data_IF_356611463771
#
_entry.id   IF_356611463771
#
_cell.length_a   1.000
_cell.length_b   1.000
_cell.length_c   1.000
_cell.angle_alpha   90.00
_cell.angle_beta   90.00
_cell.angle_gamma   90.00
#
_symmetry.space_group_name_H-M   'P 1'
#
loop_
_entity.id
_entity.type
_entity.pdbx_description
1 polymer ?
#
# COMPACT_ATOMS: atom_id res chain seq x y z
N UNK A 1 -38.52 13.25 -5.41
CA UNK A 1 -38.10 12.55 -6.80
C UNK A 1 -37.93 14.01 -7.51
N UNK A 2 -36.72 14.18 -7.35
CA UNK A 2 -35.99 15.59 -7.92
C UNK A 2 -34.65 14.62 -8.76
N UNK A 3 -34.58 14.99 -9.73
CA UNK A 3 -33.65 14.57 -11.04
C UNK A 3 -32.30 15.67 -10.59
N UNK A 4 -31.65 14.56 -10.55
CA UNK A 4 -29.98 15.19 -10.52
C UNK A 4 -29.50 15.41 -11.97
N UNK A 5 -28.95 16.48 -12.29
CA UNK A 5 -28.70 17.49 -13.65
C UNK A 5 -27.67 16.47 -14.00
N UNK A 6 -27.34 17.28 -15.53
CA UNK A 6 -26.18 16.60 -16.17
C UNK A 6 -25.00 17.35 -15.98
N UNK A 7 -23.73 17.14 -15.64
CA UNK A 7 -22.50 17.94 -15.58
C UNK A 7 -22.22 18.87 -17.04
N UNK A 8 -22.40 19.57 -17.06
CA UNK A 8 -21.92 20.37 -18.02
C UNK A 8 -20.25 21.10 -18.01
N UNK A 9 -19.39 20.65 -19.20
CA UNK A 9 -18.37 20.79 -19.51
C UNK A 9 -18.20 21.87 -19.59
N UNK A 10 -17.59 23.18 -19.58
CA UNK A 10 -17.46 24.16 -19.87
C UNK A 10 -16.31 24.37 -20.45
N UNK A 11 -16.14 24.55 -21.96
CA UNK A 11 -15.28 24.88 -22.95
C UNK A 11 -14.84 26.05 -22.42
N UNK A 12 -13.81 26.72 -21.85
CA UNK A 12 -13.14 28.39 -22.34
C UNK A 12 -11.98 28.30 -23.10
N UNK A 13 -12.39 28.67 -24.05
CA UNK A 13 -11.68 29.11 -25.48
C UNK A 13 -11.20 30.41 -25.34
N UNK A 14 -10.26 30.81 -24.71
CA UNK A 14 -9.26 31.96 -24.27
C UNK A 14 -8.89 32.30 -25.78
N UNK A 15 -9.27 33.31 -26.92
CA UNK A 15 -9.20 34.30 -27.67
C UNK A 15 -7.82 35.09 -27.23
N UNK A 16 -6.75 34.71 -27.48
CA UNK A 16 -5.61 36.22 -27.99
C UNK A 16 -5.74 36.74 -29.22
N UNK A 17 -6.22 37.80 -28.91
CA UNK A 17 -5.66 39.33 -30.13
C UNK A 17 -4.70 39.54 -30.13
N UNK A 18 -3.94 39.24 -31.03
CA UNK A 18 -2.42 40.22 -31.49
C UNK A 18 -2.81 41.86 -31.60
N UNK A 19 -1.76 42.45 -31.07
CA UNK A 19 -1.81 43.79 -31.57
C UNK A 19 -0.40 44.00 -31.64
N UNK A 20 0.24 44.37 -32.88
CA UNK A 20 1.24 44.56 -32.85
C UNK A 20 1.42 46.01 -33.27
N UNK A 21 2.54 46.81 -32.62
CA UNK A 21 3.13 48.66 -32.54
C UNK A 21 4.47 48.61 -33.24
N UNK A 22 4.97 48.94 -34.29
CA UNK A 22 6.30 49.67 -34.49
C UNK A 22 6.30 50.81 -33.59
N UNK A 23 7.91 50.61 -33.32
CA UNK A 23 8.54 52.06 -33.95
C UNK A 23 9.76 51.39 -33.71
N UNK A 24 10.33 52.38 -33.98
CA UNK A 24 12.09 51.89 -34.91
C UNK A 24 12.56 52.79 -33.73
N UNK A 25 14.14 52.97 -33.05
CA UNK A 25 16.03 53.09 -33.91
C UNK A 25 16.18 52.68 -32.57
N UNK A 26 17.44 52.58 -33.01
CA UNK A 26 19.05 52.74 -32.20
C UNK A 26 19.67 51.73 -31.53
N UNK A 27 20.68 50.46 -31.91
CA UNK A 27 21.66 50.54 -31.74
C UNK A 27 22.27 49.68 -30.22
N UNK A 28 22.35 48.38 -30.37
CA UNK A 28 23.43 47.71 -29.78
C UNK A 28 22.79 46.03 -29.79
N UNK A 29 24.31 45.56 -30.27
CA UNK A 29 24.11 44.23 -30.53
C UNK A 29 24.49 43.94 -29.11
N UNK A 30 23.07 43.25 -28.01
CA UNK A 30 23.12 42.48 -26.70
C UNK A 30 22.86 41.30 -27.52
N UNK A 31 23.44 40.07 -27.84
CA UNK A 31 22.77 38.58 -28.36
C UNK A 31 22.31 38.41 -26.77
N UNK A 32 21.12 38.24 -27.65
CA UNK A 32 19.47 37.84 -26.83
C UNK A 32 19.77 36.29 -26.48
N UNK A 33 20.40 35.95 -25.40
CA UNK A 33 20.16 34.37 -25.11
C UNK A 33 18.76 34.11 -25.20
N UNK A 34 18.94 33.22 -26.76
CA UNK A 34 17.42 32.29 -27.11
C UNK A 34 16.66 32.04 -25.88
N UNK A 35 15.79 32.92 -25.36
CA UNK A 35 14.56 32.14 -24.41
C UNK A 35 14.30 30.60 -24.79
N UNK A 36 14.93 29.47 -24.43
CA UNK A 36 15.01 28.02 -24.84
C UNK A 36 13.22 27.99 -24.59
N UNK A 37 12.25 27.96 -25.94
CA UNK A 37 10.58 27.74 -25.57
C UNK A 37 10.66 26.96 -24.54
N UNK A 38 9.59 27.19 -23.73
CA UNK A 38 9.33 26.24 -22.29
C UNK A 38 8.86 24.94 -22.82
N UNK A 39 9.36 24.14 -22.14
CA UNK A 39 8.40 22.49 -22.73
C UNK A 39 7.28 22.38 -22.55
N UNK A 40 6.61 21.47 -22.91
CA UNK A 40 5.11 21.36 -23.04
C UNK A 40 4.92 20.87 -21.45
N UNK A 41 4.09 21.26 -20.21
CA UNK A 41 3.76 20.76 -18.83
C UNK A 41 3.54 19.34 -19.16
N UNK A 42 4.17 18.67 -18.19
CA UNK A 42 4.14 17.08 -17.66
C UNK A 42 2.50 17.27 -16.90
N UNK A 43 1.73 16.96 -17.43
CA UNK A 43 0.66 15.97 -16.26
C UNK A 43 0.81 15.28 -15.06
N UNK A 44 0.63 15.83 -13.93
CA UNK A 44 0.82 14.55 -12.91
C UNK A 44 -0.15 14.68 -12.18
N UNK A 45 -1.02 13.19 -11.84
CA UNK A 45 -1.50 12.91 -10.74
C UNK A 45 -1.30 12.79 -9.59
N UNK A 46 -1.16 13.79 -8.92
CA UNK A 46 -0.13 13.75 -7.56
C UNK A 46 -1.10 13.17 -6.27
N UNK A 47 -0.61 12.57 -5.78
CA UNK A 47 -1.25 11.79 -4.45
C UNK A 47 -1.91 12.62 -3.22
N UNK A 48 -1.15 13.84 -3.51
CA UNK A 48 -1.55 15.11 -2.33
C UNK A 48 -2.11 16.50 -3.34
N UNK A 49 -2.54 17.39 -2.54
CA UNK A 49 -2.99 18.49 -3.28
C UNK A 49 -1.74 19.52 -3.05
N UNK A 50 -1.23 19.12 -2.40
CA UNK A 50 0.17 20.54 -1.97
C UNK A 50 1.35 19.50 -2.27
N UNK A 51 1.96 20.02 -3.84
CA UNK A 51 3.42 18.90 -3.77
C UNK A 51 4.20 20.74 -4.06
N UNK A 52 4.37 21.71 -4.09
CA UNK A 52 5.29 22.64 -4.47
C UNK A 52 6.75 22.07 -3.59
N UNK A 53 6.69 21.78 -2.81
CA UNK A 53 7.98 21.19 -2.41
C UNK A 53 9.15 20.16 -2.86
N UNK A 54 8.01 19.44 -3.71
CA UNK A 54 8.25 18.19 -4.83
C UNK A 54 8.75 19.18 -6.17
N UNK A 55 7.73 19.85 -6.21
CA UNK A 55 8.00 21.07 -7.88
C UNK A 55 9.28 21.45 -7.60
N UNK A 56 9.86 22.06 -6.37
CA UNK A 56 10.85 22.70 -6.14
C UNK A 56 12.33 21.63 -6.36
N UNK A 57 11.64 20.45 -5.76
CA UNK A 57 12.94 19.73 -6.07
C UNK A 57 13.18 18.98 -7.10
N UNK A 58 12.34 18.88 -8.27
CA UNK A 58 12.35 18.45 -9.78
C UNK A 58 13.50 19.48 -10.31
N UNK A 59 12.84 21.13 -9.80
CA UNK A 59 13.22 22.31 -11.02
C UNK A 59 14.70 22.32 -10.35
N UNK A 60 14.94 22.00 -9.40
CA UNK A 60 16.45 22.20 -8.45
C UNK A 60 17.22 21.17 -9.34
N UNK A 61 16.94 19.89 -9.82
CA UNK A 61 17.63 19.12 -10.79
C UNK A 61 17.26 19.78 -12.67
N UNK A 62 16.01 19.48 -12.95
CA UNK A 62 15.67 19.97 -13.96
C UNK A 62 14.81 21.07 -14.09
N UNK A 63 15.46 22.28 -14.25
CA UNK A 63 14.61 23.90 -14.29
C UNK A 63 13.85 24.03 -15.70
N UNK A 64 14.29 23.40 -16.50
CA UNK A 64 13.56 23.01 -17.88
C UNK A 64 12.04 22.38 -17.97
N UNK A 65 11.49 21.32 -17.18
CA UNK A 65 10.71 20.69 -16.41
C UNK A 65 9.41 21.48 -16.18
N UNK A 66 8.35 21.68 -16.25
CA UNK A 66 7.10 21.72 -15.98
C UNK A 66 6.15 20.89 -15.39
N UNK A 67 5.63 20.94 -14.42
CA UNK A 67 4.29 20.41 -14.33
C UNK A 67 3.28 20.70 -14.12
N UNK A 68 2.53 20.31 -14.19
CA UNK A 68 0.75 20.45 -14.10
C UNK A 68 -0.09 19.29 -13.22
N UNK A 69 -0.02 19.73 -12.02
CA UNK A 69 -1.07 19.14 -11.23
C UNK A 69 -2.62 18.39 -11.68
N UNK A 70 -2.73 17.40 -11.48
CA UNK A 70 -4.33 17.06 -12.26
C UNK A 70 -5.04 16.20 -10.65
N UNK A 71 -5.56 16.99 -10.24
CA UNK A 71 -6.66 17.17 -9.22
C UNK A 71 -7.55 15.49 -9.17
N UNK A 72 -7.42 15.16 -8.10
CA UNK A 72 -7.96 13.88 -8.10
C UNK A 72 -9.98 14.31 -8.08
N UNK A 73 -10.34 13.49 -9.03
CA UNK A 73 -12.34 13.96 -8.71
C UNK A 73 -12.89 13.17 -8.41
N UNK A 74 -13.61 13.52 -7.11
CA UNK A 74 -14.76 12.40 -6.53
C UNK A 74 -13.54 12.29 -4.97
N UNK A 75 -14.93 11.70 -3.92
CA UNK A 75 -14.39 10.56 -2.91
C UNK A 75 -13.68 9.54 -3.14
N UNK A 76 -13.92 9.36 -3.87
CA UNK A 76 -13.38 7.54 -4.70
C UNK A 76 -12.30 8.00 -5.81
N UNK A 77 -10.52 7.89 -4.85
CA UNK A 77 -9.95 7.71 -6.01
C UNK A 77 -9.29 7.04 -6.98
N UNK A 78 -9.72 5.84 -6.58
CA UNK A 78 -9.63 4.20 -7.35
C UNK A 78 -10.90 4.25 -8.11
N UNK A 79 -11.95 4.81 -8.24
CA UNK A 79 -12.99 5.00 -9.20
C UNK A 79 -12.70 5.91 -10.36
N UNK A 80 -12.03 6.89 -9.60
CA UNK A 80 -11.75 7.29 -10.63
C UNK A 80 -10.57 7.95 -11.35
N UNK A 81 -9.54 6.74 -10.90
CA UNK A 81 -8.56 6.07 -11.63
C UNK A 81 -9.31 5.10 -12.94
N UNK A 82 -9.89 3.94 -11.97
CA UNK A 82 -10.69 3.42 -13.38
C UNK A 82 -11.11 3.96 -14.26
N UNK A 83 -12.06 4.74 -14.15
CA UNK A 83 -12.88 5.62 -14.89
C UNK A 83 -11.85 6.32 -16.66
N UNK A 84 -10.82 6.75 -15.68
CA UNK A 84 -9.73 7.09 -16.90
C UNK A 84 -8.88 6.08 -17.13
N UNK A 85 -8.58 5.08 -16.75
CA UNK A 85 -7.92 4.04 -17.03
C UNK A 85 -8.44 3.48 -18.42
N UNK A 86 -9.87 3.13 -17.75
CA UNK A 86 -11.16 2.50 -18.90
C UNK A 86 -11.06 3.33 -20.19
N UNK A 87 -11.22 5.15 -20.08
CA UNK A 87 -11.57 6.17 -20.89
C UNK A 87 -10.18 6.28 -22.02
N UNK A 88 -8.64 5.69 -21.51
CA UNK A 88 -7.29 6.13 -22.47
C UNK A 88 -7.12 7.87 -21.99
N UNK A 89 -7.94 7.68 -20.94
CA UNK A 89 -7.57 9.57 -20.46
C UNK A 89 -6.42 9.70 -19.44
N UNK A 90 -5.29 9.06 -19.38
CA UNK A 90 -4.34 9.31 -18.28
C UNK A 90 -3.32 10.49 -18.31
N UNK A 91 -3.05 11.09 -16.99
CA UNK A 91 -2.00 11.64 -16.89
C UNK A 91 -0.78 11.42 -17.43
N UNK A 92 -0.17 12.37 -17.73
CA UNK A 92 1.58 11.83 -17.69
C UNK A 92 2.34 11.09 -17.50
N UNK A 93 1.95 11.66 -16.04
CA UNK A 93 2.35 10.68 -14.72
C UNK A 93 1.42 9.95 -14.25
N UNK A 94 1.07 9.04 -13.88
CA UNK A 94 -0.13 8.25 -12.69
C UNK A 94 0.03 8.05 -11.85
N UNK A 95 -0.98 8.87 -10.50
CA UNK A 95 -0.61 7.74 -9.42
C UNK A 95 -1.44 6.60 -8.96
N UNK A 96 -1.44 5.67 -8.64
CA UNK A 96 -2.75 4.21 -8.53
C UNK A 96 -2.53 3.65 -6.66
N UNK A 97 -3.77 3.98 -6.03
CA UNK A 97 -3.61 3.06 -4.79
C UNK A 97 -3.09 1.47 -4.91
N UNK A 98 -3.82 0.85 -6.05
CA UNK A 98 -3.58 -0.24 -5.60
C UNK A 98 -3.10 -1.20 -7.21
N UNK A 99 -2.08 -2.16 -7.27
CA UNK A 99 -1.42 -2.76 -8.13
C UNK A 99 -2.84 -3.50 -8.53
N UNK A 100 -3.43 -3.69 -9.60
CA UNK A 100 -4.50 -4.20 -9.99
C UNK A 100 -4.48 -5.35 -10.54
N UNK A 101 -4.74 -7.02 -10.62
CA UNK A 101 -3.99 -7.41 -11.71
C UNK A 101 -4.79 -7.82 -12.55
N UNK A 102 -5.37 -7.16 -13.15
CA UNK A 102 -5.79 -6.70 -14.74
C UNK A 102 -4.97 -6.23 -15.14
N UNK A 103 -3.61 -7.07 -14.85
CA UNK A 103 -2.09 -6.26 -15.35
C UNK A 103 -2.44 -6.37 -17.28
N UNK A 104 -3.20 -7.03 -17.60
CA UNK A 104 -3.50 -7.24 -19.36
C UNK A 104 -4.05 -5.50 -19.40
N UNK A 105 -4.64 -5.33 -18.51
CA UNK A 105 -4.87 -3.14 -18.94
C UNK A 105 -3.44 -2.43 -18.61
N UNK A 106 -2.69 -3.13 -17.85
CA UNK A 106 -1.80 -2.08 -17.23
C UNK A 106 -0.87 -1.77 -18.08
N UNK A 107 -0.25 -3.16 -18.77
CA UNK A 107 0.74 -3.12 -20.31
C UNK A 107 0.57 -2.65 -21.44
N UNK A 108 -0.87 -2.35 -21.84
CA UNK A 108 -1.55 -1.67 -22.71
C UNK A 108 -1.21 0.11 -22.46
N UNK A 109 -1.89 0.07 -21.44
CA UNK A 109 -1.76 1.78 -20.67
C UNK A 109 -0.77 2.50 -20.22
N UNK A 110 0.16 1.94 -19.64
CA UNK A 110 1.46 2.40 -19.03
C UNK A 110 2.88 2.00 -19.78
N UNK A 111 3.70 2.86 -19.63
CA UNK A 111 5.34 2.38 -20.37
C UNK A 111 5.54 1.44 -19.67
N UNK A 112 6.74 0.38 -20.23
CA UNK A 112 7.78 0.00 -19.22
C UNK A 112 8.95 0.24 -18.33
N UNK A 113 8.74 0.49 -17.43
CA UNK A 113 9.90 1.49 -16.96
C UNK A 113 11.35 0.25 -16.56
N UNK A 114 11.26 -0.61 -17.04
CA UNK A 114 12.42 -1.85 -16.23
C UNK A 114 13.41 -1.68 -17.32
N UNK A 115 13.87 -0.79 -18.38
CA UNK A 115 15.01 -0.34 -18.86
C UNK A 115 15.83 1.05 -18.46
N UNK A 116 15.24 1.45 -17.62
CA UNK A 116 15.62 2.99 -16.79
C UNK A 116 16.37 2.75 -15.73
N UNK A 117 17.22 3.36 -15.71
CA UNK A 117 18.65 3.22 -14.66
C UNK A 117 18.14 4.06 -13.14
N UNK A 118 16.94 4.58 -13.21
CA UNK A 118 16.08 4.71 -12.05
C UNK A 118 15.60 3.80 -11.00
N UNK A 119 15.33 2.76 -11.46
CA UNK A 119 14.94 1.46 -11.22
C UNK A 119 16.57 0.83 -9.99
N UNK A 120 17.47 1.23 -10.60
CA UNK A 120 18.36 0.56 -9.32
C UNK A 120 18.42 1.41 -8.60
N UNK A 121 17.96 2.13 -8.04
CA UNK A 121 18.06 2.91 -6.67
C UNK A 121 16.86 2.02 -5.57
N UNK A 122 15.96 1.20 -6.31
CA UNK A 122 14.97 0.50 -5.18
C UNK A 122 16.07 -0.73 -4.95
N UNK A 123 15.57 -1.07 -3.77
CA UNK A 123 15.69 -2.33 -3.20
C UNK A 123 15.26 -3.06 -3.76
N UNK A 124 15.79 -4.24 -4.62
CA UNK A 124 15.43 -5.62 -5.24
C UNK A 124 14.06 -5.84 -4.70
N UNK A 125 13.93 -6.65 -3.99
CA UNK A 125 12.90 -7.07 -3.04
C UNK A 125 11.91 -6.00 -2.66
N UNK A 126 11.81 -4.58 -3.40
CA UNK A 126 10.85 -3.69 -3.17
C UNK A 126 9.84 -4.01 -4.77
N UNK A 127 10.93 -4.30 -5.77
CA UNK A 127 10.24 -4.20 -6.93
C UNK A 127 9.45 -5.65 -7.37
N UNK A 128 9.89 -6.59 -6.73
CA UNK A 128 9.13 -7.82 -6.95
C UNK A 128 7.99 -7.79 -7.08
N UNK A 129 7.05 -7.30 -5.88
CA UNK A 129 5.52 -7.11 -5.85
C UNK A 129 5.09 -6.56 -7.22
N UNK A 130 5.90 -5.53 -8.07
CA UNK A 130 5.54 -4.72 -9.19
C UNK A 130 6.26 -5.32 -10.83
N UNK A 131 6.67 -6.90 -10.47
CA UNK A 131 7.24 -7.39 -11.87
C UNK A 131 6.37 -8.36 -12.45
N UNK A 132 5.82 -7.98 -13.49
CA UNK A 132 5.36 -8.30 -14.62
C UNK A 132 5.91 -9.52 -16.05
N UNK A 133 6.22 -10.48 -15.86
CA UNK A 133 6.73 -11.41 -17.05
C UNK A 133 8.25 -10.77 -17.24
N UNK A 134 9.42 -9.99 -16.51
CA UNK A 134 10.16 -9.09 -16.50
C UNK A 134 10.07 -7.30 -17.09
N UNK A 135 8.98 -7.28 -16.88
CA UNK A 135 8.57 -6.33 -17.40
C UNK A 135 8.28 -5.02 -15.70
N UNK A 136 7.98 -3.61 -15.53
CA UNK A 136 7.93 -3.12 -14.74
C UNK A 136 7.44 -2.14 -15.11
N UNK A 137 5.97 -1.75 -15.04
CA UNK A 137 5.31 -0.86 -15.20
C UNK A 137 4.84 0.01 -14.05
N UNK A 138 4.83 -0.01 -13.04
CA UNK A 138 4.27 0.74 -11.59
C UNK A 138 5.30 0.69 -10.84
N UNK A 139 5.96 1.90 -10.21
CA UNK A 139 7.09 1.80 -8.93
C UNK A 139 6.49 2.35 -7.95
N UNK A 140 6.77 1.61 -6.97
CA UNK A 140 6.27 1.71 -5.48
C UNK A 140 6.84 3.31 -4.83
N UNK A 141 5.72 3.88 -3.92
CA UNK A 141 6.40 5.44 -3.68
C UNK A 141 6.95 4.97 -2.24
N UNK A 142 5.87 4.74 -1.35
CA UNK A 142 6.47 4.62 0.29
C UNK A 142 5.95 3.08 0.48
N UNK A 143 6.14 2.46 2.07
CA UNK A 143 5.38 1.76 2.42
C UNK A 143 4.89 1.80 4.06
N UNK A 144 3.86 1.03 4.30
CA UNK A 144 3.30 1.16 5.54
C UNK A 144 3.80 -0.34 5.70
N UNK A 145 4.53 -0.69 6.88
CA UNK A 145 4.45 -1.97 7.60
C UNK A 145 3.76 -2.17 9.04
N UNK A 146 3.51 -3.11 8.94
CA UNK A 146 1.98 -4.12 9.68
C UNK A 146 3.26 -4.97 10.55
N UNK A 147 2.69 -4.95 11.58
CA UNK A 147 3.04 -5.80 12.48
C UNK A 147 2.04 -5.94 14.11
N UNK A 148 2.50 -6.44 14.83
CA UNK A 148 1.66 -6.14 16.38
C UNK A 148 2.33 -5.29 17.17
N UNK A 149 1.44 -4.01 16.91
CA UNK A 149 2.05 -3.25 18.67
C UNK A 149 2.02 -3.79 19.95
N UNK A 150 2.79 -3.46 20.67
CA UNK A 150 3.10 -3.84 21.78
C UNK A 150 3.27 -2.49 22.72
N UNK A 151 3.03 -2.87 24.25
CA UNK A 151 3.15 -2.07 25.04
C UNK A 151 4.16 -1.90 25.96
N UNK A 152 5.55 -1.16 25.64
CA UNK A 152 6.71 -1.32 26.35
C UNK A 152 6.64 -1.24 27.71
N UNK A 153 6.01 -0.31 28.15
CA UNK A 153 5.64 -0.02 29.71
C UNK A 153 5.15 -1.28 30.54
N UNK A 154 4.39 -1.64 29.88
CA UNK A 154 3.61 -3.01 30.48
C UNK A 154 4.42 -4.18 30.77
N UNK A 155 5.12 -4.46 29.66
CA UNK A 155 6.21 -5.63 29.36
C UNK A 155 6.87 -5.30 30.79
N UNK A 156 8.09 -3.88 30.61
CA UNK A 156 8.87 -3.52 31.49
C UNK A 156 8.38 -3.61 33.51
N UNK A 157 7.39 -3.13 33.63
CA UNK A 157 6.26 -3.31 34.53
C UNK A 157 5.95 -4.84 35.14
N UNK A 158 5.85 -5.51 34.46
CA UNK A 158 5.27 -7.05 35.04
C UNK A 158 6.64 -7.79 34.73
N UNK A 159 8.41 -7.06 34.53
CA UNK A 159 8.94 -8.15 34.09
C UNK A 159 9.10 -8.87 32.99
N UNK A 160 8.28 -8.80 32.31
CA UNK A 160 8.01 -10.10 31.06
C UNK A 160 8.76 -9.52 29.70
N UNK A 161 9.55 -10.74 29.08
CA UNK A 161 9.85 -10.27 28.13
C UNK A 161 9.12 -10.47 26.50
N UNK A 162 9.97 -9.53 25.81
CA UNK A 162 8.72 -9.79 24.38
C UNK A 162 8.80 -11.02 23.49
N UNK A 163 7.49 -11.65 23.25
CA UNK A 163 8.24 -12.71 22.53
C UNK A 163 8.90 -12.76 21.35
N UNK A 164 9.56 -14.08 20.87
CA UNK A 164 9.78 -14.09 19.30
C UNK A 164 9.55 -15.49 18.83
N UNK A 165 8.55 -16.05 19.37
CA UNK A 165 7.94 -17.54 18.87
C UNK A 165 6.32 -17.52 19.09
N UNK A 166 5.88 -18.07 18.69
CA UNK A 166 4.15 -18.19 18.93
C UNK A 166 4.44 -18.92 20.44
N UNK A 167 5.24 -20.22 20.73
CA UNK A 167 4.91 -20.95 21.70
C UNK A 167 5.74 -19.84 23.14
N UNK A 168 6.14 -19.07 23.17
CA UNK A 168 6.61 -17.95 24.19
C UNK A 168 5.17 -16.87 24.00
N UNK A 169 4.40 -16.47 22.95
CA UNK A 169 3.15 -15.56 23.03
C UNK A 169 2.74 -16.46 24.23
N UNK A 170 2.18 -17.86 23.93
CA UNK A 170 1.13 -18.53 24.51
C UNK A 170 1.58 -18.16 26.21
N UNK A 171 3.00 -18.66 25.89
CA UNK A 171 3.32 -18.31 27.87
C UNK A 171 2.84 -16.89 28.35
N UNK A 172 3.16 -15.96 27.58
CA UNK A 172 2.77 -14.75 28.23
C UNK A 172 1.59 -14.47 28.02
N UNK A 173 0.57 -14.65 27.31
CA UNK A 173 -1.16 -14.71 27.09
C UNK A 173 -1.29 -15.06 28.66
N UNK A 174 -0.59 -16.29 29.03
CA UNK A 174 -1.33 -16.84 30.14
C UNK A 174 -0.69 -15.99 30.89
N UNK A 175 0.34 -15.70 31.27
CA UNK A 175 0.81 -14.59 32.47
C UNK A 175 0.00 -12.77 32.14
N UNK A 176 -0.34 -12.97 31.27
CA UNK A 176 -1.21 -11.58 30.98
C UNK A 176 -2.74 -11.72 31.42
N UNK A 177 -3.27 -13.45 31.59
CA UNK A 177 -4.27 -13.42 32.29
C UNK A 177 -4.11 -13.77 33.66
N UNK A 178 -3.85 -14.06 34.21
CA UNK A 178 -3.20 -14.35 35.45
C UNK A 178 -3.16 -12.79 36.20
N UNK A 179 -2.70 -12.01 35.55
CA UNK A 179 -2.14 -10.83 36.11
C UNK A 179 -3.13 -9.76 35.65
N UNK A 180 -4.50 -10.26 35.06
CA UNK A 180 -5.82 -9.24 34.89
C UNK A 180 -5.82 -8.14 33.85
N UNK A 181 -4.03 -8.56 32.81
CA UNK A 181 -3.71 -7.47 31.86
C UNK A 181 -4.79 -7.76 30.64
N UNK A 182 -5.24 -6.96 29.71
CA UNK A 182 -5.86 -6.99 28.62
C UNK A 182 -4.65 -7.62 27.73
N UNK A 183 -4.88 -8.95 27.32
CA UNK A 183 -3.96 -9.21 26.16
C UNK A 183 -4.01 -8.38 24.70
N UNK A 184 -4.97 -8.31 24.06
CA UNK A 184 -5.06 -7.77 22.46
C UNK A 184 -6.27 -7.42 22.40
N UNK A 185 -6.33 -5.90 22.00
CA UNK A 185 -7.23 -5.31 21.36
C UNK A 185 -7.18 -5.43 19.78
N UNK A 186 -7.99 -6.21 18.67
CA UNK A 186 -7.77 -6.02 17.52
C UNK A 186 -8.80 -5.28 16.91
N UNK A 187 -8.47 -4.58 16.25
CA UNK A 187 -9.65 -3.48 15.28
C UNK A 187 -10.45 -4.40 14.38
N UNK A 188 -11.54 -4.27 14.65
CA UNK A 188 -12.52 -5.46 13.85
C UNK A 188 -14.24 -4.53 13.04
N UNK A 189 -13.77 -3.05 13.31
CA UNK A 189 -14.60 -2.26 12.23
C UNK A 189 -15.27 -2.81 10.92
N UNK A 190 -14.01 -3.13 10.32
CA UNK A 190 -14.27 -3.14 8.79
C UNK A 190 -14.07 -4.89 8.23
N UNK A 191 -14.71 -5.07 7.37
CA UNK A 191 -14.13 -6.80 7.22
C UNK A 191 -12.99 -6.84 6.82
N UNK A 192 -12.64 -5.94 6.02
CA UNK A 192 -10.96 -6.09 5.95
C UNK A 192 -9.92 -6.10 6.96
N UNK A 193 -10.19 -5.82 8.02
CA UNK A 193 -9.47 -6.54 9.40
C UNK A 193 -9.45 -7.83 9.33
N UNK A 194 -10.89 -8.68 9.66
CA UNK A 194 -10.77 -10.23 9.49
C UNK A 194 -9.77 -10.74 8.47
N UNK A 195 -10.13 -10.40 7.17
CA UNK A 195 -9.27 -10.94 6.09
C UNK A 195 -7.86 -11.16 6.66
N UNK A 196 -6.93 -9.62 6.62
CA UNK A 196 -5.90 -9.29 6.74
C UNK A 196 -5.21 -10.41 8.30
N UNK A 197 -6.20 -9.97 9.13
CA UNK A 197 -5.64 -10.84 10.56
C UNK A 197 -5.20 -12.79 9.87
N UNK A 198 -6.05 -12.95 8.60
CA UNK A 198 -6.00 -14.68 8.79
C UNK A 198 -4.56 -14.57 8.11
N UNK A 199 -4.45 -13.40 6.84
CA UNK A 199 -3.52 -13.46 5.98
C UNK A 199 -2.22 -13.14 6.63
N UNK A 200 -1.81 -12.32 7.16
CA UNK A 200 -0.74 -11.44 7.95
C UNK A 200 -0.30 -12.94 8.99
N UNK A 201 -1.29 -13.66 9.65
CA UNK A 201 -0.70 -14.78 10.43
C UNK A 201 -0.49 -16.36 9.73
N UNK A 202 -0.93 -15.94 8.81
CA UNK A 202 -0.61 -17.14 7.43
C UNK A 202 0.76 -17.17 6.79
N UNK A 203 0.96 -15.15 6.71
CA UNK A 203 2.24 -15.35 6.20
C UNK A 203 3.51 -16.17 7.08
N UNK A 204 3.27 -15.52 8.11
CA UNK A 204 4.71 -16.17 9.51
C UNK A 204 4.44 -17.69 9.21
N UNK A 205 3.45 -18.70 8.93
CA UNK A 205 3.09 -19.91 8.60
C UNK A 205 3.55 -20.79 6.83
N UNK A 206 3.07 -20.20 6.15
CA UNK A 206 2.65 -20.94 4.73
C UNK A 206 3.12 -19.68 3.89
N UNK A 207 1.61 -18.96 3.53
CA UNK A 207 1.76 -18.08 3.00
C UNK A 207 2.79 -16.79 2.31
N UNK A 208 3.75 -16.05 2.86
CA UNK A 208 4.57 -15.67 2.99
C UNK A 208 5.92 -16.62 2.37
N UNK A 209 5.93 -18.27 2.38
CA UNK A 209 6.67 -19.00 1.75
C UNK A 209 6.87 -18.83 -0.04
N UNK A 210 7.66 -19.41 -0.43
CA UNK A 210 7.83 -19.59 -1.88
C UNK A 210 6.61 -20.39 -2.44
N UNK A 211 6.15 -21.00 -1.37
CA UNK A 211 5.27 -22.49 -2.01
C UNK A 211 3.56 -21.42 -1.77
N UNK A 212 3.69 -20.54 -0.86
CA UNK A 212 2.46 -19.86 -0.48
C UNK A 212 2.11 -19.08 -1.37
N UNK A 213 3.56 -18.30 -2.36
CA UNK A 213 3.40 -17.18 -3.19
C UNK A 213 2.86 -17.72 -4.30
N UNK A 214 3.34 -18.83 -4.76
CA UNK A 214 3.28 -20.19 -5.71
C UNK A 214 1.14 -20.38 -5.80
N UNK A 215 1.08 -20.94 -4.43
CA UNK A 215 -0.49 -21.05 -4.57
C UNK A 215 -1.55 -19.56 -4.40
N UNK A 216 -1.40 -18.98 -4.08
CA UNK A 216 -1.82 -17.55 -4.02
C UNK A 216 -1.79 -17.25 -5.59
N UNK A 217 -1.27 -17.48 -6.70
CA UNK A 217 -1.36 -17.64 -7.80
C UNK A 217 -2.54 -18.55 -8.28
N UNK A 218 -2.22 -19.93 -7.84
CA UNK A 218 -2.85 -20.81 -8.25
C UNK A 218 -4.26 -20.09 -7.77
N UNK A 219 -4.54 -19.90 -6.66
CA UNK A 219 -6.40 -19.99 -5.77
C UNK A 219 -6.70 -18.43 -6.74
N UNK A 220 -5.62 -17.99 -7.85
CA UNK A 220 -6.64 -16.59 -7.68
C UNK A 220 -6.99 -16.84 -9.72
N UNK A 221 -6.17 -17.99 -9.53
CA UNK A 221 -6.71 -18.89 -11.59
C UNK A 221 -7.27 -19.73 -11.10
N UNK A 222 -7.88 -20.16 -9.91
CA UNK A 222 -9.18 -21.00 -9.96
C UNK A 222 -8.52 -22.90 -9.82
N UNK A 223 -6.87 -22.91 -10.05
CA UNK A 223 -6.16 -23.90 -10.00
C UNK A 223 -6.11 -24.86 -8.68
N UNK A 224 -6.02 -23.88 -7.31
CA UNK A 224 -6.03 -24.79 -6.12
C UNK A 224 -7.30 -23.80 -5.44
N UNK A 225 -7.55 -24.38 -3.87
CA UNK A 225 -8.15 -24.20 -2.81
C UNK A 225 -7.55 -24.48 -1.80
N UNK A 226 -8.09 -23.76 -0.61
CA UNK A 226 -7.69 -23.78 1.06
C UNK A 226 -8.23 -25.39 1.04
N UNK A 227 -9.26 -26.14 1.28
CA UNK A 227 -9.31 -27.57 1.54
C UNK A 227 -8.54 -28.64 1.24
N UNK A 228 -8.31 -28.08 0.26
CA UNK A 228 -7.12 -29.23 -0.38
C UNK A 228 -5.85 -28.97 -0.78
N UNK A 229 -5.50 -27.43 0.22
CA UNK A 229 -4.08 -27.82 0.15
C UNK A 229 -3.61 -28.17 1.70
N UNK A 230 -2.99 -28.34 1.94
CA UNK A 230 -2.04 -29.18 2.97
C UNK A 230 -1.48 -27.80 3.54
N UNK A 231 -0.61 -27.18 3.23
CA UNK A 231 0.06 -25.91 3.83
C UNK A 231 -1.70 -25.21 4.07
N UNK A 232 -2.04 -24.79 3.37
CA UNK A 232 -2.79 -23.66 4.21
C UNK A 232 -4.11 -24.48 5.21
N UNK A 233 -4.29 -25.48 4.99
CA UNK A 233 -4.98 -26.18 6.00
C UNK A 233 -4.23 -26.00 7.57
N UNK A 234 -2.40 -26.17 7.23
CA UNK A 234 -1.52 -26.01 8.46
C UNK A 234 -2.15 -24.35 9.37
N UNK A 235 -1.91 -23.73 7.70
CA UNK A 235 -2.21 -22.18 8.18
C UNK A 235 -3.33 -21.34 8.62
N UNK A 236 -4.76 -22.15 8.69
CA UNK A 236 -5.47 -22.19 8.97
C UNK A 236 -5.63 -22.67 10.48
N UNK A 237 -5.24 -23.88 10.58
CA UNK A 237 -5.04 -24.20 11.84
C UNK A 237 -4.44 -23.13 12.41
N UNK A 238 -3.18 -22.69 12.28
CA UNK A 238 -2.66 -21.48 13.11
C UNK A 238 -3.08 -20.63 13.53
N UNK A 239 -3.70 -19.72 12.35
CA UNK A 239 -4.72 -18.72 12.42
C UNK A 239 -5.59 -19.22 14.20
N UNK A 240 -6.38 -20.44 13.81
CA UNK A 240 -7.35 -20.39 14.92
C UNK A 240 -6.47 -20.82 16.73
N UNK A 241 -5.29 -21.29 16.96
CA UNK A 241 -4.33 -21.32 17.84
C UNK A 241 -4.45 -19.64 18.31
N UNK A 242 -4.05 -18.89 17.63
CA UNK A 242 -4.35 -17.14 17.39
C UNK A 242 -5.03 -16.78 18.62
N UNK A 243 -6.59 -17.40 18.08
CA UNK A 243 -7.82 -16.86 19.15
C UNK A 243 -7.52 -17.75 19.71
N UNK A 244 -7.16 -19.21 20.32
CA UNK A 244 -7.31 -19.83 21.05
C UNK A 244 -6.35 -18.92 22.48
N UNK A 245 -5.64 -18.30 22.11
CA UNK A 245 -4.76 -17.93 23.29
C UNK A 245 -5.25 -16.50 23.30
N UNK A 246 -6.24 -15.87 22.49
CA UNK A 246 -6.55 -14.86 22.94
C UNK A 246 -6.16 -13.42 22.10
N UNK A 247 -5.54 -13.47 21.08
CA UNK A 247 -5.06 -12.57 20.16
C UNK A 247 -6.20 -12.49 19.68
N UNK A 248 -7.06 -13.20 18.77
CA UNK A 248 -8.02 -12.43 17.64
C UNK A 248 -9.43 -12.83 18.92
N UNK A 249 -9.53 -11.86 19.84
CA UNK A 249 -11.11 -12.04 20.55
C UNK A 249 -11.94 -10.81 20.05
N UNK A 250 -13.04 -10.84 20.02
CA UNK A 250 -14.04 -9.75 20.39
C UNK A 250 -13.98 -9.81 21.64
N UNK A 251 -13.59 -8.12 22.06
CA UNK A 251 -13.64 -7.48 22.68
C UNK A 251 -15.05 -6.84 23.62
N UNK A 252 -15.98 -7.64 23.06
CA UNK A 252 -17.35 -7.57 23.64
C UNK A 252 -18.45 -6.29 23.38
N UNK A 253 -17.83 -5.39 22.43
CA UNK A 253 -18.17 -4.12 22.11
C UNK A 253 -17.72 -4.22 20.58
N UNK A 254 -18.65 -4.18 19.83
CA UNK A 254 -18.23 -3.79 18.33
C UNK A 254 -17.12 -2.40 18.27
N UNK A 255 -16.30 -1.96 18.49
CA UNK A 255 -15.43 -0.94 18.75
C UNK A 255 -15.29 -0.10 17.97
N UNK A 256 -15.77 0.87 17.74
CA UNK A 256 -15.00 2.08 17.33
C UNK A 256 -13.19 1.64 17.09
N UNK A 257 -12.73 1.89 15.37
CA UNK A 257 -11.48 1.85 16.12
C UNK A 257 -10.64 2.83 16.63
N UNK A 258 -11.49 4.05 17.07
CA UNK A 258 -10.77 5.30 17.86
C UNK A 258 -11.01 4.84 19.19
N UNK A 259 -11.79 4.10 19.32
CA UNK A 259 -12.32 3.44 21.13
C UNK A 259 -11.17 2.55 21.43
N UNK A 260 -10.59 1.91 20.31
CA UNK A 260 -9.54 0.54 20.70
C UNK A 260 -8.17 1.12 20.28
N UNK A 261 -8.18 2.37 19.89
CA UNK A 261 -6.70 3.33 19.70
C UNK A 261 -6.77 3.75 21.11
N UNK A 262 -7.78 4.51 21.73
CA UNK A 262 -8.11 5.00 22.87
C UNK A 262 -7.27 4.31 24.00
N UNK A 263 -7.76 3.47 24.11
CA UNK A 263 -7.76 2.05 25.15
C UNK A 263 -6.29 1.46 24.83
N UNK A 264 -5.81 1.03 23.84
CA UNK A 264 -4.06 0.96 23.74
C UNK A 264 -3.42 2.38 24.58
N UNK A 265 -3.54 3.60 23.95
CA UNK A 265 -3.29 4.99 23.90
C UNK A 265 -3.15 5.20 26.11
N UNK A 266 -4.47 4.39 26.42
CA UNK A 266 -4.58 4.45 27.86
C UNK A 266 -3.24 3.85 29.15
N UNK A 267 -2.87 3.06 27.91
CA UNK A 267 -1.61 1.76 28.46
C UNK A 267 -2.04 0.55 29.31
N UNK A 268 -3.40 -0.22 29.21
CA UNK A 268 -3.96 -0.82 29.90
C UNK A 268 -3.78 -2.50 29.15
N UNK A 269 -3.39 -2.42 28.18
CA UNK A 269 -3.56 -3.75 26.85
C UNK A 269 -1.91 -3.53 26.57
N UNK A 270 -2.11 -4.74 26.44
CA UNK A 270 -1.03 -5.45 26.07
C UNK A 270 -0.23 -5.01 24.17
N UNK A 271 -1.18 -5.56 23.64
CA UNK A 271 -0.72 -6.07 22.42
C UNK A 271 -2.59 -5.24 21.37
N UNK A 272 -1.68 -4.37 20.50
CA UNK A 272 -2.78 -4.16 19.39
C UNK A 272 -2.54 -4.92 17.89
N UNK A 273 -3.22 -5.48 17.06
CA UNK A 273 -2.94 -5.76 16.32
C UNK A 273 -4.33 -5.06 14.94
N UNK A 274 -3.53 -3.84 14.17
CA UNK A 274 -3.99 -2.83 13.72
C UNK A 274 -3.22 -1.65 13.18
N UNK A 275 -3.88 -0.54 12.93
CA UNK A 275 -3.21 0.69 13.08
C UNK A 275 -2.49 1.43 13.80
N UNK A 276 -0.88 1.37 14.37
CA UNK A 276 -0.12 1.33 15.10
C UNK A 276 0.09 2.83 14.99
N UNK A 277 -0.10 3.63 13.58
CA UNK A 277 -0.19 5.02 14.07
C UNK A 277 -1.28 6.09 14.32
N UNK A 278 -2.15 4.86 14.17
CA UNK A 278 -3.44 5.94 15.12
C UNK A 278 -3.33 5.95 16.42
N UNK A 279 -2.44 5.19 17.45
CA UNK A 279 -2.38 5.30 19.05
C UNK A 279 -2.03 6.61 18.87
N UNK A 280 -0.83 7.33 17.85
CA UNK A 280 0.16 8.63 18.47
C UNK A 280 -1.38 9.53 17.99
N UNK A 281 -1.93 9.39 17.29
CA UNK A 281 -3.13 10.58 16.67
C UNK A 281 -4.60 10.15 17.98
N UNK A 282 -4.58 8.84 18.62
CA UNK A 282 -5.35 9.14 19.85
C UNK A 282 -4.73 9.41 21.11
N UNK A 283 -3.95 10.06 21.10
CA UNK A 283 -2.93 10.92 22.24
C UNK A 283 -1.93 9.30 23.00
N UNK A 284 -1.71 8.66 22.56
CA UNK A 284 -0.74 7.77 22.68
C UNK A 284 0.56 8.65 22.81
N UNK A 285 1.70 8.45 23.53
CA UNK A 285 3.12 8.52 23.55
C UNK A 285 3.62 7.37 22.67
N UNK A 286 4.04 7.54 21.46
CA UNK A 286 5.12 6.54 20.61
C UNK A 286 6.19 6.06 21.37
N UNK A 287 7.11 6.07 22.38
CA UNK A 287 8.00 5.70 23.40
C UNK A 287 7.87 4.65 24.44
N UNK A 288 6.49 4.54 24.26
CA UNK A 288 5.99 3.81 25.13
C UNK A 288 5.56 2.25 24.45
N UNK A 289 5.60 2.58 22.94
CA UNK A 289 4.95 1.50 21.88
C UNK A 289 6.23 1.10 21.11
N UNK A 290 5.93 -0.02 20.49
CA UNK A 290 6.74 -0.67 19.79
C UNK A 290 6.23 -2.04 18.75
N UNK A 291 6.38 -1.89 17.74
CA UNK A 291 6.38 -2.83 16.59
C UNK A 291 7.13 -4.02 16.70
N UNK A 292 6.35 -5.03 16.49
CA UNK A 292 6.95 -6.94 16.41
C UNK A 292 6.14 -7.70 15.15
N UNK A 293 6.86 -8.69 14.43
CA UNK A 293 6.69 -8.97 13.72
C UNK A 293 4.93 -9.95 13.85
N UNK A 294 4.49 -10.37 12.88
CA UNK A 294 3.90 -11.74 13.24
C UNK A 294 4.75 -12.75 13.52
N UNK A 295 4.67 -13.77 14.29
CA UNK A 295 5.34 -14.48 14.72
C UNK A 295 4.99 -16.12 14.13
N UNK A 296 6.10 -16.59 13.81
CA UNK A 296 5.92 -18.26 13.02
C UNK A 296 5.97 -19.11 14.66
N UNK A 297 5.45 -20.46 14.55
CA UNK A 297 5.41 -21.20 15.69
C UNK A 297 6.71 -21.30 16.74
N UNK A 298 7.69 -21.35 15.61
CA UNK A 298 9.02 -21.59 16.26
C UNK A 298 10.05 -20.38 16.15
N UNK A 299 9.85 -19.26 15.75
CA UNK A 299 10.22 -17.97 15.59
C UNK A 299 11.12 -17.83 14.06
N UNK A 300 11.32 -19.19 13.51
CA UNK A 300 12.13 -19.03 12.14
C UNK A 300 11.81 -18.34 10.98
N UNK A 301 10.47 -17.77 10.69
CA UNK A 301 10.01 -17.29 9.64
C UNK A 301 8.61 -16.08 10.39
N UNK A 302 9.29 -15.82 11.64
CA UNK A 302 8.39 -14.15 11.51
C UNK A 302 8.42 -12.97 10.72
N UNK A 303 7.55 -12.47 10.23
CA UNK A 303 7.60 -11.45 9.30
C UNK A 303 6.89 -10.26 9.36
N UNK A 304 7.06 -9.59 8.87
CA UNK A 304 6.46 -7.78 8.90
C UNK A 304 5.90 -8.22 7.58
N UNK A 305 4.38 -7.13 7.58
CA UNK A 305 3.67 -7.36 6.70
C UNK A 305 4.04 -5.62 5.92
N UNK A 306 4.26 -5.80 4.56
CA UNK A 306 4.65 -4.41 3.60
C UNK A 306 3.61 -3.87 2.82
N UNK A 307 2.77 -2.82 3.03
CA UNK A 307 1.62 -2.28 2.18
C UNK A 307 2.37 -1.12 1.56
N UNK A 308 2.12 -1.16 -0.12
CA UNK A 308 2.45 -0.10 -0.61
C UNK A 308 1.49 1.32 -0.76
N UNK A 309 1.82 2.50 -0.23
CA UNK A 309 0.53 3.50 0.06
C UNK A 309 0.26 3.98 -1.65
N UNK A 310 1.29 3.48 -2.63
CA UNK A 310 0.79 4.46 -4.35
C UNK A 310 2.17 3.58 -5.13
N UNK A 311 1.40 3.79 -6.32
CA UNK A 311 2.70 3.01 -7.01
C UNK A 311 2.44 4.26 -8.03
N UNK A 312 3.48 4.75 -8.71
CA UNK A 312 3.79 5.76 -10.09
C UNK A 312 3.93 5.20 -11.25
N UNK A 313 3.18 5.77 -12.41
CA UNK A 313 3.39 4.92 -13.64
C UNK A 313 3.81 6.11 -14.69
N UNK A 314 4.08 5.87 -15.93
CA UNK A 314 3.95 6.80 -16.87
C UNK A 314 2.97 6.00 -18.03
N UNK A 315 2.25 7.63 -18.75
CA UNK A 315 1.42 6.90 -19.78
C UNK A 315 1.81 6.67 -21.22
N UNK A 316 2.08 5.26 -21.41
CA UNK A 316 2.47 4.92 -23.06
C UNK A 316 2.19 5.88 -24.04
N UNK A 317 1.12 6.51 -23.83
CA UNK A 317 0.95 7.53 -24.99
C UNK A 317 2.53 8.48 -25.36
N UNK A 318 3.42 8.45 -24.11
CA UNK A 318 4.38 9.14 -24.33
C UNK A 318 5.33 9.08 -24.98
N UNK A 319 5.25 7.40 -25.78
CA UNK A 319 6.17 7.11 -26.47
C UNK A 319 5.88 8.07 -27.93
N UNK A 320 4.91 8.75 -28.01
CA UNK A 320 4.51 9.08 -29.03
C UNK A 320 5.04 10.83 -29.40
N UNK A 321 5.78 11.27 -27.99
CA UNK A 321 6.48 12.53 -28.45
C UNK A 321 7.72 12.63 -27.28
N UNK A 322 8.68 12.60 -27.99
CA UNK A 322 10.12 12.19 -27.57
C UNK A 322 10.42 13.03 -26.42
N UNK A 323 10.28 14.22 -26.22
CA UNK A 323 10.18 15.73 -25.34
C UNK A 323 10.17 15.67 -24.18
N UNK A 324 8.40 15.17 -24.73
CA UNK A 324 7.59 15.05 -22.99
C UNK A 324 7.96 13.77 -22.54
N UNK A 325 8.01 12.42 -23.14
CA UNK A 325 8.60 11.32 -22.66
C UNK A 325 9.84 11.75 -22.08
N UNK A 326 10.97 12.47 -22.45
CA UNK A 326 12.06 12.91 -22.16
C UNK A 326 11.98 13.53 -20.54
N UNK A 327 10.90 14.29 -20.05
CA UNK A 327 10.72 15.15 -19.24
C UNK A 327 9.83 14.38 -18.17
N UNK A 328 8.63 13.67 -18.64
CA UNK A 328 8.25 12.87 -17.84
C UNK A 328 9.25 11.95 -17.10
N UNK A 329 10.42 11.19 -17.81
CA UNK A 329 11.48 10.38 -17.14
C UNK A 329 12.43 11.25 -15.99
N UNK A 330 12.46 12.43 -16.40
CA UNK A 330 13.08 12.93 -15.04
C UNK A 330 12.24 13.47 -13.65
N UNK A 331 11.11 13.61 -14.04
CA UNK A 331 10.05 13.57 -12.67
C UNK A 331 10.26 12.72 -12.43
N UNK A 332 10.23 11.04 -13.11
CA UNK A 332 10.45 9.98 -12.29
C UNK A 332 11.56 9.43 -11.52
N UNK A 333 12.51 10.36 -12.68
CA UNK A 333 13.95 10.02 -11.90
C UNK A 333 14.01 11.00 -10.51
N UNK A 334 13.49 11.76 -10.22
CA UNK A 334 13.26 12.79 -8.86
C UNK A 334 12.39 11.94 -7.81
N UNK A 335 11.19 11.43 -8.54
CA UNK A 335 10.88 10.72 -7.83
C UNK A 335 10.62 9.40 -6.82
N UNK A 336 11.85 8.68 -7.97
CA UNK A 336 12.85 7.34 -7.63
C UNK A 336 14.17 7.97 -6.49
N UNK A 337 14.30 8.99 -5.84
CA UNK A 337 14.83 9.46 -4.99
C UNK A 337 14.09 9.53 -3.38
N UNK A 338 15.55 9.28 -2.35
CA UNK A 338 14.97 9.52 -1.34
C UNK A 338 14.24 11.44 -1.02
N UNK A 339 15.29 11.87 -1.33
CA UNK A 339 15.05 13.94 -1.81
C UNK A 339 13.52 13.97 -2.43
N UNK A 340 13.46 13.19 -3.69
CA UNK A 340 12.17 13.52 -4.20
C UNK A 340 11.08 12.92 -3.55
N UNK A 341 10.45 12.13 -3.12
CA UNK A 341 9.50 11.25 -2.60
C UNK A 341 9.45 11.94 -1.30
N UNK A 342 10.69 12.06 -0.46
CA UNK A 342 10.32 12.82 1.03
C UNK A 342 9.86 14.45 0.68
N UNK A 343 9.97 15.04 -0.51
CA UNK A 343 9.94 16.46 -0.68
C UNK A 343 7.85 16.30 -1.55
N UNK A 344 7.55 15.21 -2.21
CA UNK A 344 6.06 14.81 -2.16
C UNK A 344 5.62 14.25 -1.26
N UNK A 345 5.72 14.26 0.02
CA UNK A 345 4.78 13.84 1.17
C UNK A 345 4.75 14.74 1.92
N UNK A 346 3.69 14.55 3.01
CA UNK A 346 3.65 15.25 4.23
C UNK A 346 4.79 14.93 5.26
N UNK A 347 4.80 15.64 5.91
CA UNK A 347 5.79 15.61 7.15
C UNK A 347 5.36 14.44 7.98
N UNK A 348 4.02 14.07 7.86
CA UNK A 348 3.25 13.78 9.28
C UNK A 348 3.21 12.09 8.64
N UNK A 349 2.97 12.01 7.11
CA UNK A 349 3.03 10.99 6.31
C UNK A 349 4.84 10.35 6.16
N UNK A 350 5.42 10.82 6.29
CA UNK A 350 6.52 10.35 6.29
C UNK A 350 7.61 9.48 7.83
N UNK A 351 6.71 10.22 8.47
CA UNK A 351 6.35 9.46 10.32
C UNK A 351 6.56 7.85 10.27
N UNK A 352 5.25 7.76 9.33
CA UNK A 352 4.74 6.29 9.15
C UNK A 352 5.02 5.56 7.88
N UNK A 353 6.40 5.93 7.29
CA UNK A 353 6.50 5.48 6.09
C UNK A 353 7.93 4.63 5.93
N UNK A 354 8.15 3.67 5.00
CA UNK A 354 8.95 3.52 4.79
C UNK A 354 9.72 3.77 3.58
N UNK A 355 10.70 4.59 3.11
CA UNK A 355 11.24 4.17 1.55
C UNK A 355 11.82 3.15 0.69
N UNK A 356 11.59 2.78 -0.32
CA UNK A 356 11.98 1.80 -1.08
C UNK A 356 13.19 1.26 -1.52
N UNK A 357 14.02 2.69 -1.37
CA UNK A 357 15.38 2.78 -1.98
C UNK A 357 16.53 1.92 -0.84
N UNK A 358 17.51 2.19 -1.93
CA UNK A 358 18.84 1.55 -0.94
C UNK A 358 19.57 2.41 -0.64
N UNK A 359 19.77 2.42 1.08
CA UNK A 359 20.72 2.95 1.83
C UNK A 359 19.18 3.80 2.62
N UNK A 360 18.11 4.04 2.08
CA UNK A 360 17.38 4.66 3.16
C UNK A 360 17.44 4.13 4.32
N UNK A 361 17.18 5.38 5.28
CA UNK A 361 17.05 4.96 7.06
C UNK A 361 15.87 5.11 7.27
N UNK A 362 15.45 4.33 8.27
CA UNK A 362 14.10 4.41 8.59
C UNK A 362 14.62 5.46 10.34
N UNK A 363 15.62 6.29 10.49
CA UNK A 363 15.29 7.41 11.77
C UNK A 363 14.37 8.44 11.89
N UNK A 364 13.93 8.31 12.64
CA UNK A 364 13.23 9.54 12.80
C UNK A 364 11.32 9.14 12.82
N UNK A 365 11.07 7.81 11.98
CA UNK A 365 10.09 7.37 11.58
C UNK A 365 9.39 6.31 12.82
N UNK A 366 8.37 5.73 13.07
CA UNK A 366 7.75 4.72 13.77
C UNK A 366 8.68 2.87 13.32
N UNK A 367 9.65 3.09 12.80
CA UNK A 367 10.13 2.16 12.30
C UNK A 367 11.51 1.76 12.66
N UNK A 368 12.00 2.74 13.09
CA UNK A 368 13.38 3.01 13.41
C UNK A 368 14.10 1.80 14.55
N UNK A 369 13.38 1.09 15.52
CA UNK A 369 13.35 0.25 16.85
C UNK A 369 12.97 -1.02 15.88
N UNK A 370 12.79 -1.22 14.45
CA UNK A 370 13.00 -2.64 13.60
C UNK A 370 13.54 -2.22 12.64
N UNK A 371 14.37 -1.33 11.80
CA UNK A 371 15.03 -1.16 10.50
C UNK A 371 15.71 -2.30 10.38
N UNK A 372 16.30 -3.08 11.14
CA UNK A 372 17.36 -4.27 11.09
C UNK A 372 16.72 -5.27 10.57
N UNK A 373 15.48 -5.99 11.15
CA UNK A 373 14.42 -6.99 10.76
C UNK A 373 14.31 -6.50 9.73
N UNK A 374 13.79 -5.04 9.07
CA UNK A 374 13.28 -4.99 7.51
C UNK A 374 14.59 -4.85 6.85
N UNK A 375 15.89 -4.79 6.99
CA UNK A 375 16.44 -4.84 6.29
C UNK A 375 17.14 -6.12 6.02
N UNK A 376 17.17 -6.82 7.25
CA UNK A 376 17.39 -8.58 6.66
C UNK A 376 16.30 -9.32 6.12
N UNK A 377 14.99 -8.70 5.41
CA UNK A 377 14.03 -9.21 4.38
C UNK A 377 13.55 -9.78 5.39
N UNK A 378 12.82 -10.03 6.06
CA UNK A 378 11.59 -10.65 7.07
C UNK A 378 10.52 -10.01 7.00
N UNK A 379 10.48 -9.79 5.21
CA UNK A 379 8.98 -9.32 5.51
C UNK A 379 8.15 -9.85 3.97
N UNK A 380 6.58 -9.48 4.49
CA UNK A 380 5.76 -10.60 3.21
C UNK A 380 5.12 -9.00 2.35
N UNK A 381 4.37 -9.52 1.18
CA UNK A 381 3.76 -8.20 0.78
C UNK A 381 2.44 -8.54 1.03
N UNK A 382 1.45 -6.85 0.95
CA UNK A 382 0.51 -6.79 1.64
C UNK A 382 -0.84 -7.93 0.39
N UNK A 383 -1.48 -9.27 1.08
CA UNK A 383 -2.09 -9.27 0.30
C UNK A 383 -3.97 -8.58 0.02
N UNK A 384 -3.79 -8.14 -1.24
CA UNK A 384 -5.05 -7.50 -1.45
C UNK A 384 -5.24 -6.96 -2.97
N UNK A 385 -4.39 -7.53 -3.59
CA UNK A 385 -5.00 -7.15 -5.55
C UNK A 385 -5.31 -8.67 -5.91
N UNK A 386 -6.88 -8.73 -6.49
CA UNK A 386 -7.10 -9.53 -7.14
C UNK A 386 -8.05 -10.71 -6.14
N UNK A 387 -7.82 -10.12 -4.59
CA UNK A 387 -8.63 -10.45 -3.72
C UNK A 387 -9.75 -9.40 -3.30
N UNK A 388 -10.23 -8.36 -4.25
CA UNK A 388 -11.62 -7.80 -3.54
C UNK A 388 -12.43 -8.20 -2.57
N UNK A 389 -13.26 -8.93 -3.65
CA UNK A 389 -14.45 -9.91 -3.26
C UNK A 389 -14.06 -10.83 -1.99
N UNK A 390 -12.84 -11.59 -1.76
CA UNK A 390 -12.75 -12.65 -0.61
C UNK A 390 -12.30 -11.43 0.85
N UNK A 391 -11.53 -10.29 0.42
CA UNK A 391 -11.60 -9.57 1.62
C UNK A 391 -12.82 -8.92 2.09
N UNK A 392 -13.69 -8.59 1.58
CA UNK A 392 -15.60 -8.44 2.05
C UNK A 392 -15.86 -9.72 2.61
N UNK A 393 -16.12 -10.83 1.77
CA UNK A 393 -16.54 -11.87 2.29
C UNK A 393 -16.08 -13.27 3.39
N UNK A 394 -15.02 -13.59 2.93
CA UNK A 394 -14.02 -13.80 4.17
C UNK A 394 -14.02 -12.89 5.38
N UNK A 395 -13.43 -11.78 5.20
CA UNK A 395 -13.10 -10.73 6.07
C UNK A 395 -14.47 -10.85 7.22
N UNK A 396 -15.62 -10.69 6.38
CA UNK A 396 -17.22 -11.00 7.36
C UNK A 396 -16.81 -12.25 8.28
N UNK A 397 -16.88 -13.27 7.50
CA UNK A 397 -16.58 -14.76 8.21
C UNK A 397 -15.66 -14.94 9.33
N UNK A 398 -14.62 -14.09 8.92
CA UNK A 398 -13.11 -14.30 9.79
C UNK A 398 -14.01 -13.19 11.22
N UNK A 399 -14.36 -12.24 11.38
CA UNK A 399 -15.00 -11.46 12.14
C UNK A 399 -15.91 -12.44 12.56
N UNK A 400 -16.69 -12.98 12.25
CA UNK A 400 -17.68 -14.14 13.16
C UNK A 400 -16.92 -15.36 13.82
N UNK A 401 -15.77 -15.51 12.98
CA UNK A 401 -15.12 -16.82 14.06
C UNK A 401 -14.55 -15.79 15.20
N UNK A 402 -13.98 -14.69 14.57
CA UNK A 402 -13.53 -14.24 16.05
C UNK A 402 -14.29 -13.93 17.32
N UNK A 403 -15.82 -13.23 16.61
CA UNK A 403 -16.94 -13.26 17.81
C UNK A 403 -17.74 -14.66 18.35
N UNK A 404 -17.14 -15.83 18.07
CA UNK A 404 -17.60 -17.45 18.09
C UNK A 404 -18.62 -17.55 17.64
N UNK A 405 -19.09 -16.94 16.63
CA UNK A 405 -20.68 -16.82 15.71
C UNK A 405 -20.40 -17.72 14.44
N UNK A 406 -18.91 -18.31 13.83
CA UNK A 406 -18.46 -19.09 13.08
C UNK A 406 -17.35 -19.83 13.49
N UNK A 407 -16.90 -21.18 13.05
CA UNK A 407 -15.54 -21.74 12.78
C UNK A 407 -14.64 -21.48 12.16
N UNK A 408 -13.60 -22.17 11.88
CA UNK A 408 -12.79 -21.96 11.45
C UNK A 408 -12.92 -23.02 10.08
N UNK A 409 -13.50 -24.13 10.13
CA UNK A 409 -13.81 -24.87 8.74
C UNK A 409 -14.74 -23.75 8.47
N UNK A 410 -16.34 -22.96 8.80
CA UNK A 410 -16.89 -22.15 7.97
C UNK A 410 -15.91 -20.62 7.18
N UNK A 411 -14.69 -20.42 8.11
CA UNK A 411 -13.61 -19.41 7.06
C UNK A 411 -12.99 -20.34 5.97
N UNK A 412 -12.82 -21.90 6.15
CA UNK A 412 -12.01 -22.21 4.99
C UNK A 412 -12.90 -22.41 3.84
N UNK A 413 -14.50 -22.84 4.19
CA UNK A 413 -15.37 -22.83 3.52
C UNK A 413 -15.59 -21.92 2.34
N UNK A 414 -15.74 -20.56 3.15
CA UNK A 414 -16.12 -19.08 2.38
C UNK A 414 -14.69 -18.92 2.02
N UNK A 415 -13.53 -19.08 2.09
CA UNK A 415 -12.38 -18.57 0.99
C UNK A 415 -12.45 -19.45 -0.42
N UNK A 416 -12.94 -20.60 -0.11
CA UNK A 416 -13.12 -22.26 -1.01
C UNK A 416 -14.30 -21.73 -2.01
N UNK A 417 -15.35 -20.81 -1.55
CA UNK A 417 -16.55 -20.49 -2.25
C UNK A 417 -16.32 -19.56 -3.10
N UNK A 418 -15.51 -18.23 -2.29
CA UNK A 418 -14.53 -17.17 -2.69
C UNK A 418 -14.29 -17.53 -4.20
N UNK A 419 -13.48 -18.10 -4.34
CA UNK A 419 -12.65 -18.75 -5.31
C UNK A 419 -13.16 -19.22 -6.30
N UNK A 420 -14.46 -20.25 -6.41
CA UNK A 420 -15.06 -20.31 -7.40
C UNK A 420 -16.25 -19.17 -7.68
N UNK A 421 -16.50 -18.61 -7.21
CA UNK A 421 -16.92 -17.39 -7.65
C UNK A 421 -15.68 -16.05 -8.61
N UNK A 422 -14.58 -16.30 -7.76
CA UNK A 422 -13.70 -15.43 -8.84
C UNK A 422 -13.50 -15.61 -10.49
N UNK A 423 -13.18 -17.51 -10.67
CA UNK A 423 -13.34 -18.47 -11.75
C UNK A 423 -14.27 -17.91 -12.35
N UNK A 424 -15.42 -18.30 -11.68
CA UNK A 424 -16.83 -18.02 -12.88
C UNK A 424 -17.08 -16.66 -13.34
N UNK A 425 -16.73 -15.76 -12.66
CA UNK A 425 -16.54 -13.63 -13.13
C UNK A 425 -15.51 -13.37 -14.12
N UNK A 426 -14.56 -14.14 -14.53
CA UNK A 426 -13.37 -13.94 -15.24
C UNK A 426 -14.63 -14.25 -16.35
N UNK A 427 -14.44 -13.25 -16.97
CA UNK A 427 -15.01 -12.76 -18.69
C UNK A 427 -14.09 -14.36 -19.39
N UNK A 428 -14.64 -15.07 -20.38
CA UNK A 428 -14.21 -15.85 -21.34
C UNK A 428 -14.02 -15.13 -22.35
N UNK A 429 -12.78 -14.50 -22.10
CA UNK A 429 -11.96 -13.43 -23.16
C UNK A 429 -10.92 -14.47 -23.69
N UNK A 430 -10.78 -15.29 -24.02
CA UNK A 430 -9.62 -15.84 -24.76
C UNK A 430 -10.77 -16.52 -26.03
N UNK A 431 -11.41 -15.84 -26.56
CA UNK A 431 -11.44 -16.27 -28.06
C UNK A 431 -10.57 -16.08 -29.26
N UNK A 432 -9.41 -17.39 -29.07
CA UNK A 432 -8.68 -17.49 -30.22
C UNK A 432 -9.30 -17.22 -31.07
N UNK A 433 -9.02 -15.95 -32.04
CA UNK A 433 -9.09 -15.55 -33.69
C UNK A 433 -7.71 -16.49 -34.53
N UNK A 434 -8.76 -17.69 -34.79
CA UNK A 434 -7.80 -18.19 -35.84
C UNK A 434 -7.63 -17.12 -36.94
#
# INVERSE_FOLDING_TARGET
MKKISRCSFLQVVGLLAATAALTACGGTKTETAKKDAAHEAITFMAPYKEIEAFIEQVHSVYPEVNIEVVPYSGDNTTTCLQNMFAAGDLPDVCTLTYYDPQIDLVSDKLLDLSGYDFTDNYVESRLQDVFDNGAIYLLPSTYNCYGITYNKTLLREHGWELPNSFAELEVLAAKAKEAGVDLCLPQIQYPGYGFQYLCNIADADFLGTLDGRLWQKDYLSGKANVSNTPGMMQAMAYVKKWKDIGMLNDSGDALDDNVTLQRMAEGNTLFLIGNTNGIVEAGGNADKFGLMPFLSEDGTQNVFVLNVNRFYGLNKKLEQDPQKLEDALKVMRVLSTVAGTSALQPATALKSSLLPFKGAKADGTYYADIADALNAGNTAPFIYSGWENTIVTTGLKMLDFMKGNATMEDVIRQLDEDQDSVVNNTPDTITTVT
#
